data_IF_394776815688
#
_entry.id   IF_394776815688
#
_cell.length_a   1.000
_cell.length_b   1.000
_cell.length_c   1.000
_cell.angle_alpha   90.00
_cell.angle_beta   90.00
_cell.angle_gamma   90.00
#
_symmetry.space_group_name_H-M   'P 1'
#
loop_
_entity.id
_entity.type
_entity.pdbx_description
1 polymer ?
#
# COMPACT_ATOMS: atom_id res chain seq x y z
N UNK A 1 40.55 -74.16 -22.30
CA UNK A 1 41.46 -72.47 -22.25
C UNK A 1 39.42 -72.01 -21.97
N UNK A 2 39.37 -71.50 -21.04
CA UNK A 2 38.67 -70.82 -20.30
C UNK A 2 38.59 -69.13 -20.70
N UNK A 3 37.52 -68.45 -21.26
CA UNK A 3 38.10 -67.34 -20.99
C UNK A 3 36.29 -66.53 -20.25
N UNK A 4 36.28 -66.22 -18.83
CA UNK A 4 34.79 -65.41 -18.53
C UNK A 4 35.07 -63.61 -19.29
N UNK A 5 33.88 -64.16 -19.54
CA UNK A 5 33.38 -62.36 -19.71
C UNK A 5 32.58 -62.34 -18.51
N UNK A 6 33.04 -60.85 -17.81
CA UNK A 6 32.09 -60.44 -16.55
C UNK A 6 31.33 -59.34 -17.11
N UNK A 7 30.30 -59.62 -17.10
CA UNK A 7 29.34 -57.91 -17.40
C UNK A 7 29.32 -57.24 -16.08
N UNK A 8 29.35 -55.94 -16.45
CA UNK A 8 29.59 -55.04 -15.54
C UNK A 8 27.98 -54.26 -15.36
N UNK A 9 27.58 -54.99 -14.23
CA UNK A 9 26.03 -53.73 -13.85
C UNK A 9 26.68 -52.56 -13.65
N UNK A 10 25.69 -51.30 -13.62
CA UNK A 10 26.19 -49.94 -13.09
C UNK A 10 25.64 -49.88 -11.39
N UNK A 11 26.58 -49.25 -10.53
CA UNK A 11 26.18 -49.24 -9.38
C UNK A 11 25.40 -47.96 -9.35
N UNK A 12 24.05 -48.45 -8.67
CA UNK A 12 23.38 -47.40 -7.84
C UNK A 12 23.56 -46.81 -6.89
N UNK A 13 24.69 -46.99 -6.05
CA UNK A 13 24.86 -46.37 -4.81
C UNK A 13 24.98 -44.47 -4.44
N UNK A 14 25.05 -43.85 -5.66
CA UNK A 14 24.98 -41.93 -5.62
C UNK A 14 23.89 -41.85 -5.89
N UNK A 15 22.72 -41.95 -5.50
CA UNK A 15 21.22 -41.37 -5.26
C UNK A 15 20.68 -41.65 -4.07
N UNK A 16 20.85 -41.19 -2.97
CA UNK A 16 20.50 -40.92 -1.40
C UNK A 16 20.96 -40.36 -0.59
N UNK A 17 21.44 -39.10 -0.26
CA UNK A 17 21.64 -38.54 1.20
C UNK A 17 22.07 -37.35 0.60
N UNK A 18 21.25 -36.29 0.23
CA UNK A 18 20.76 -35.11 0.58
C UNK A 18 19.99 -34.14 0.98
N UNK A 19 18.98 -34.58 2.34
CA UNK A 19 18.42 -33.91 2.73
C UNK A 19 18.08 -33.69 4.55
N UNK A 20 19.06 -32.69 4.64
CA UNK A 20 19.08 -32.41 5.93
C UNK A 20 19.21 -30.91 6.33
N UNK A 21 18.32 -29.41 6.49
CA UNK A 21 19.02 -28.43 6.87
C UNK A 21 19.31 -27.98 7.88
N UNK A 22 20.32 -28.67 8.29
CA UNK A 22 21.28 -28.32 9.80
C UNK A 22 21.94 -27.45 9.78
N UNK A 23 23.12 -26.99 8.60
CA UNK A 23 24.30 -26.54 8.49
C UNK A 23 24.29 -24.94 8.52
N UNK A 24 22.90 -24.70 7.87
CA UNK A 24 22.47 -23.15 8.05
C UNK A 24 22.53 -21.91 9.27
N UNK A 25 22.17 -22.96 10.38
CA UNK A 25 21.61 -22.53 11.51
C UNK A 25 23.05 -22.27 12.67
N UNK A 26 24.15 -23.03 11.83
CA UNK A 26 24.78 -22.34 12.91
C UNK A 26 26.14 -21.66 12.80
N UNK A 27 26.12 -20.43 11.21
CA UNK A 27 26.49 -19.39 11.12
C UNK A 27 26.21 -18.60 11.17
N UNK A 28 24.66 -18.26 11.62
CA UNK A 28 23.78 -17.04 12.05
C UNK A 28 24.19 -16.77 13.54
N UNK A 29 24.57 -17.91 14.67
CA UNK A 29 24.97 -17.06 15.88
C UNK A 29 26.21 -16.16 16.06
N UNK A 30 26.82 -16.19 15.07
CA UNK A 30 28.07 -15.04 15.04
C UNK A 30 27.57 -13.74 15.35
N UNK A 31 27.12 -13.50 14.62
CA UNK A 31 26.43 -11.73 13.88
C UNK A 31 25.08 -11.73 14.89
N UNK A 32 25.51 -10.89 16.33
CA UNK A 32 23.96 -10.69 17.16
C UNK A 32 22.93 -9.48 16.92
N UNK A 33 22.18 -10.08 15.70
CA UNK A 33 21.32 -9.30 15.39
C UNK A 33 20.11 -10.13 15.40
N UNK A 34 19.02 -9.25 16.49
CA UNK A 34 17.74 -9.99 16.41
C UNK A 34 16.30 -10.47 15.22
N UNK A 35 16.37 -12.00 15.05
CA UNK A 35 15.49 -12.60 13.47
C UNK A 35 14.26 -12.65 13.86
N UNK A 36 13.26 -11.37 14.36
CA UNK A 36 12.31 -11.25 14.60
C UNK A 36 11.68 -10.35 13.32
N UNK A 37 12.57 -10.05 12.18
CA UNK A 37 11.62 -8.72 11.56
C UNK A 37 12.37 -9.28 9.74
N UNK A 38 12.83 -10.81 9.52
CA UNK A 38 13.30 -11.27 8.39
C UNK A 38 12.60 -11.91 7.28
N UNK A 39 11.42 -12.34 7.95
CA UNK A 39 10.48 -13.53 7.44
C UNK A 39 9.55 -12.59 6.42
N UNK A 40 9.53 -11.23 6.57
CA UNK A 40 8.52 -10.58 5.75
C UNK A 40 9.24 -10.00 4.41
N UNK A 41 10.50 -9.51 4.48
CA UNK A 41 11.18 -8.90 3.64
C UNK A 41 11.66 -9.96 2.64
N UNK A 42 12.13 -11.49 2.69
CA UNK A 42 13.04 -12.44 2.00
C UNK A 42 11.83 -12.55 1.12
N UNK A 43 10.76 -13.06 1.39
CA UNK A 43 10.05 -13.29 0.21
C UNK A 43 9.45 -11.88 -0.62
N UNK A 44 9.16 -11.07 -0.05
CA UNK A 44 9.44 -9.55 -1.32
C UNK A 44 10.76 -9.56 -2.19
N UNK A 45 11.82 -9.72 -2.12
CA UNK A 45 12.99 -9.40 -3.02
C UNK A 45 13.51 -10.67 -3.51
N UNK A 46 13.25 -11.64 -2.90
CA UNK A 46 13.74 -12.86 -4.22
C UNK A 46 12.60 -13.30 -4.93
N UNK A 47 11.64 -12.23 -5.28
CA UNK A 47 10.44 -12.37 -6.22
C UNK A 47 11.28 -11.15 -7.39
N UNK A 48 11.40 -10.58 -6.84
CA UNK A 48 11.99 -9.00 -8.00
C UNK A 48 12.86 -9.79 -8.69
N UNK A 49 14.06 -10.90 -8.56
CA UNK A 49 14.75 -10.99 -9.49
C UNK A 49 14.54 -12.03 -10.67
N UNK A 50 13.02 -12.99 -10.54
CA UNK A 50 13.13 -13.99 -11.74
C UNK A 50 11.12 -14.05 -11.82
N UNK A 51 11.14 -12.88 -12.50
CA UNK A 51 9.44 -13.12 -13.23
C UNK A 51 9.70 -12.06 -14.07
N UNK A 52 10.01 -12.01 -14.81
CA UNK A 52 9.61 -11.69 -16.32
C UNK A 52 9.69 -12.89 -16.95
N UNK A 53 7.94 -13.05 -17.37
CA UNK A 53 7.45 -13.36 -18.74
C UNK A 53 6.01 -13.61 -18.25
N UNK A 54 5.15 -12.78 -19.39
CA UNK A 54 3.96 -13.60 -19.97
C UNK A 54 2.61 -13.04 -19.07
N UNK A 55 2.17 -11.80 -19.34
CA UNK A 55 0.30 -11.70 -19.47
C UNK A 55 0.24 -10.92 -20.20
N UNK A 56 -0.94 -11.10 -20.68
CA UNK A 56 -1.77 -10.71 -22.29
C UNK A 56 -2.55 -9.55 -22.19
N UNK A 57 -2.15 -8.92 -22.67
CA UNK A 57 -3.37 -7.27 -22.70
C UNK A 57 -4.96 -7.94 -22.73
N UNK A 58 -5.55 -7.71 -21.83
CA UNK A 58 -7.10 -7.77 -22.42
C UNK A 58 -7.77 -5.85 -22.20
N UNK A 59 -8.12 -5.26 -23.11
CA UNK A 59 -9.01 -4.33 -23.03
C UNK A 59 -10.00 -4.61 -22.28
N UNK A 60 -10.64 -3.49 -21.62
CA UNK A 60 -11.57 -3.90 -20.82
C UNK A 60 -11.96 -2.14 -20.24
N UNK A 61 -12.99 -1.95 -20.49
CA UNK A 61 -13.64 -0.10 -20.52
C UNK A 61 -13.83 0.12 -19.13
N UNK A 62 -13.09 1.49 -18.94
CA UNK A 62 -13.04 2.28 -17.78
C UNK A 62 -14.36 1.99 -16.80
N UNK A 63 -13.68 1.99 -15.24
CA UNK A 63 -14.56 2.30 -14.14
C UNK A 63 -15.60 4.06 -13.87
N UNK A 64 -16.24 3.99 -14.44
CA UNK A 64 -16.83 5.55 -14.27
C UNK A 64 -17.15 5.84 -12.69
N UNK A 65 -16.63 6.57 -12.27
CA UNK A 65 -16.74 6.75 -10.62
C UNK A 65 -18.59 7.12 -10.75
N UNK A 66 -19.34 6.46 -9.68
CA UNK A 66 -20.44 6.76 -9.60
C UNK A 66 -20.74 8.14 -8.77
N UNK A 67 -21.01 9.04 -9.20
CA UNK A 67 -21.47 10.16 -8.37
C UNK A 67 -23.15 9.69 -7.39
N UNK A 68 -22.98 9.47 -6.49
CA UNK A 68 -24.05 9.28 -5.02
C UNK A 68 -22.98 8.03 -4.82
N UNK A 69 -22.39 7.74 -4.82
CA UNK A 69 -21.78 6.47 -3.73
C UNK A 69 -20.94 7.59 -2.17
N UNK A 70 -21.91 6.90 -0.71
CA UNK A 70 -21.03 7.47 0.07
C UNK A 70 -19.94 6.38 0.80
N UNK A 71 -18.84 6.96 0.67
CA UNK A 71 -17.74 6.46 1.17
C UNK A 71 -17.77 5.85 2.67
N UNK A 72 -18.58 7.14 3.48
CA UNK A 72 -18.33 6.11 4.52
C UNK A 72 -19.36 5.25 5.06
N UNK A 73 -20.18 5.10 4.05
CA UNK A 73 -21.06 3.52 4.21
C UNK A 73 -20.68 2.70 3.62
N UNK A 74 -19.91 2.56 2.99
CA UNK A 74 -18.62 1.53 2.21
C UNK A 74 -17.48 1.57 2.94
N UNK A 75 -17.34 2.54 4.03
CA UNK A 75 -16.04 2.32 4.94
C UNK A 75 -16.71 1.65 6.15
N UNK A 76 -17.93 1.76 6.25
CA UNK A 76 -18.90 0.89 7.10
C UNK A 76 -18.84 -0.25 6.98
N UNK A 77 -19.14 -0.78 5.99
CA UNK A 77 -19.43 -1.75 5.03
C UNK A 77 -17.82 -3.14 4.96
N UNK A 78 -16.87 -2.09 4.53
CA UNK A 78 -15.94 -3.04 4.88
C UNK A 78 -15.23 -3.52 6.55
N UNK A 79 -15.57 -2.15 6.82
CA UNK A 79 -15.31 -2.70 8.29
C UNK A 79 -16.02 -4.14 9.18
N UNK A 80 -17.21 -4.48 8.78
CA UNK A 80 -17.92 -4.98 9.05
C UNK A 80 -17.73 -6.36 8.82
N UNK A 81 -17.67 -6.59 7.06
CA UNK A 81 -16.83 -7.57 6.20
C UNK A 81 -15.68 -8.49 7.04
N UNK A 82 -14.74 -7.15 7.57
CA UNK A 82 -13.38 -7.51 8.34
C UNK A 82 -13.33 -8.45 9.24
N UNK A 83 -14.16 -8.53 9.60
CA UNK A 83 -15.07 -9.37 10.85
C UNK A 83 -14.65 -10.89 10.29
N UNK A 84 -15.22 -11.25 8.89
CA UNK A 84 -15.16 -12.69 7.87
C UNK A 84 -13.84 -12.76 7.26
N UNK A 85 -13.25 -11.73 6.75
CA UNK A 85 -12.56 -11.91 5.49
C UNK A 85 -11.20 -10.66 6.04
N UNK A 86 -10.22 -10.86 5.38
CA UNK A 86 -8.84 -9.67 5.48
C UNK A 86 -9.13 -8.85 4.22
N UNK A 87 -9.22 -7.62 4.26
CA UNK A 87 -9.20 -6.30 3.91
C UNK A 87 -8.04 -5.44 4.10
N UNK A 88 -7.44 -5.48 2.49
CA UNK A 88 -6.04 -4.61 3.25
C UNK A 88 -6.26 -2.85 2.79
N UNK A 89 -6.21 -2.18 2.96
CA UNK A 89 -5.92 -0.81 3.08
C UNK A 89 -4.75 -0.09 2.40
N UNK A 90 -4.63 0.32 1.12
CA UNK A 90 -3.27 1.02 0.76
C UNK A 90 -3.40 2.14 0.37
N UNK A 91 -2.93 3.11 1.19
CA UNK A 91 -3.53 4.31 0.70
C UNK A 91 -2.26 5.29 -0.28
N UNK A 92 -2.53 5.73 -1.13
CA UNK A 92 -1.14 6.12 -2.76
C UNK A 92 -1.69 7.87 -2.58
N UNK A 93 -0.40 8.47 -2.43
CA UNK A 93 -0.46 10.21 -2.43
C UNK A 93 0.47 10.20 -3.78
N UNK A 94 0.21 11.51 -4.94
CA UNK A 94 1.55 11.34 -5.61
C UNK A 94 1.59 13.27 -5.95
N UNK A 95 3.01 13.39 -5.65
CA UNK A 95 3.49 14.78 -6.58
C UNK A 95 3.91 14.86 -7.81
N UNK A 96 3.78 15.79 -8.30
CA UNK A 96 3.72 16.21 -10.03
C UNK A 96 4.32 17.09 -9.90
N UNK A 97 4.83 17.74 -11.29
CA UNK A 97 5.17 19.30 -11.22
C UNK A 97 4.06 20.01 -11.65
N UNK A 98 4.46 21.37 -10.76
CA UNK A 98 3.30 22.47 -10.58
C UNK A 98 2.74 22.80 -12.30
N UNK A 99 3.68 23.02 -12.99
CA UNK A 99 4.00 22.86 -14.62
C UNK A 99 3.67 22.10 -15.47
N UNK A 100 3.31 20.94 -15.42
CA UNK A 100 3.37 20.13 -16.07
C UNK A 100 2.98 18.67 -15.09
N UNK A 101 1.24 18.32 -15.20
CA UNK A 101 0.74 16.86 -13.99
C UNK A 101 1.31 15.75 -14.75
N UNK A 102 1.81 15.55 -16.15
CA UNK A 102 2.36 14.54 -16.90
C UNK A 102 3.44 14.01 -15.96
N UNK A 103 4.22 15.09 -15.62
CA UNK A 103 5.74 15.02 -14.25
C UNK A 103 5.60 14.78 -13.03
N UNK A 104 5.09 13.16 -12.57
CA UNK A 104 5.08 12.91 -11.70
C UNK A 104 6.75 12.80 -10.86
N UNK A 105 6.71 13.56 -9.63
CA UNK A 105 8.15 13.57 -9.05
C UNK A 105 8.61 12.68 -7.41
N UNK A 106 7.42 12.39 -7.19
CA UNK A 106 7.35 11.61 -5.96
C UNK A 106 6.09 10.46 -6.09
N UNK A 107 5.96 9.72 -5.37
CA UNK A 107 4.98 8.43 -5.19
C UNK A 107 5.29 8.03 -3.79
N UNK A 108 4.14 8.36 -3.06
CA UNK A 108 3.67 7.53 -1.37
C UNK A 108 2.85 6.20 -1.69
N UNK A 109 3.24 5.25 -0.66
CA UNK A 109 2.29 3.57 -0.55
C UNK A 109 2.53 3.64 0.57
N UNK A 110 1.67 2.96 1.32
CA UNK A 110 1.28 2.76 2.61
C UNK A 110 0.26 1.77 2.87
N UNK A 111 0.02 0.59 3.18
CA UNK A 111 -0.59 -0.90 3.24
C UNK A 111 -0.88 -0.72 4.68
N UNK A 112 -2.43 -1.52 4.90
CA UNK A 112 -2.57 -2.02 6.44
C UNK A 112 -3.69 -3.10 6.10
N UNK A 113 -3.57 -3.93 7.00
CA UNK A 113 -4.48 -5.33 6.74
C UNK A 113 -5.38 -5.11 7.72
N UNK A 114 -6.40 -5.28 7.46
CA UNK A 114 -7.71 -4.92 8.59
C UNK A 114 -7.61 -6.05 9.88
N UNK A 115 -6.51 -7.17 9.70
CA UNK A 115 -6.15 -8.30 10.90
C UNK A 115 -5.53 -8.07 11.95
N UNK A 116 -4.71 -6.79 11.80
CA UNK A 116 -3.44 -5.96 12.08
C UNK A 116 -3.61 -4.82 13.12
N UNK A 117 -3.94 -5.01 14.62
CA UNK A 117 -4.58 -4.60 15.21
C UNK A 117 -3.85 -3.09 15.57
N UNK A 118 -2.46 -2.91 15.81
CA UNK A 118 -1.65 -2.14 15.90
C UNK A 118 -1.00 -0.83 14.66
N UNK A 119 -0.58 -0.15 14.84
CA UNK A 119 -0.23 1.32 14.42
C UNK A 119 1.07 0.92 13.25
N UNK A 120 1.68 0.42 14.21
CA UNK A 120 3.08 -0.29 13.77
C UNK A 120 3.03 -0.83 12.83
N UNK A 121 1.85 -1.47 12.50
CA UNK A 121 1.94 -2.76 11.37
C UNK A 121 1.52 -2.05 9.91
N UNK A 122 1.20 -0.96 9.69
CA UNK A 122 1.43 -0.26 8.37
C UNK A 122 2.71 -0.29 7.75
N UNK A 123 2.99 0.01 6.68
CA UNK A 123 4.16 -0.70 5.73
C UNK A 123 3.63 0.97 4.78
N UNK A 124 4.93 1.26 4.73
CA UNK A 124 5.17 2.54 4.03
C UNK A 124 6.80 2.94 3.08
N UNK A 125 6.05 3.45 2.00
CA UNK A 125 7.11 3.15 0.98
C UNK A 125 7.32 4.70 0.17
N UNK A 126 8.31 5.18 -0.23
CA UNK A 126 8.53 6.71 -0.71
C UNK A 126 9.51 6.15 -2.24
N UNK A 127 8.36 6.94 -3.13
CA UNK A 127 10.08 6.68 -4.75
C UNK A 127 9.83 8.22 -4.87
N UNK A 128 11.33 8.74 -5.43
CA UNK A 128 11.32 9.67 -5.96
C UNK A 128 11.59 9.68 -7.57
N UNK A 129 11.57 10.22 -8.34
CA UNK A 129 11.56 9.90 -10.26
C UNK A 129 12.51 10.20 -10.82
N UNK A 130 13.61 9.70 -10.50
CA UNK A 130 15.28 10.06 -10.68
C UNK A 130 15.17 11.15 -12.37
N UNK A 131 13.98 11.23 -13.03
CA UNK A 131 14.28 12.23 -14.28
C UNK A 131 13.90 13.20 -14.43
N UNK A 132 13.17 13.59 -13.00
CA UNK A 132 12.19 14.70 -12.65
C UNK A 132 12.70 15.30 -11.43
N UNK A 133 14.07 14.75 -10.60
CA UNK A 133 14.26 15.50 -9.52
C UNK A 133 14.98 16.72 -9.49
N UNK A 134 15.37 17.24 -10.84
CA UNK A 134 15.69 18.41 -10.81
C UNK A 134 14.48 19.76 -10.92
N UNK A 135 13.02 18.63 -11.02
CA UNK A 135 12.21 20.15 -11.24
C UNK A 135 11.67 20.60 -9.82
N UNK A 136 11.28 21.99 -9.71
CA UNK A 136 11.39 22.29 -8.49
C UNK A 136 9.65 22.84 -8.67
N UNK A 137 8.51 22.75 -7.51
CA UNK A 137 7.77 22.85 -7.33
C UNK A 137 7.59 24.56 -6.76
N UNK A 138 6.91 25.31 -7.02
CA UNK A 138 6.31 26.60 -6.27
C UNK A 138 5.39 26.45 -5.04
N UNK A 139 4.63 25.77 -5.58
CA UNK A 139 3.67 26.00 -4.00
C UNK A 139 3.65 24.47 -3.49
N UNK A 140 4.12 23.48 -3.70
CA UNK A 140 4.33 22.23 -2.19
C UNK A 140 6.06 22.01 -2.86
N UNK A 141 6.97 22.59 -1.71
CA UNK A 141 8.29 21.95 -2.28
C UNK A 141 8.33 20.63 -1.83
N UNK A 142 9.32 19.62 -3.01
CA UNK A 142 9.66 18.70 -2.63
C UNK A 142 10.43 18.55 -1.63
N UNK A 143 10.38 17.62 -0.35
CA UNK A 143 10.97 16.92 0.66
C UNK A 143 11.24 15.75 0.86
N UNK A 144 12.27 15.07 0.27
CA UNK A 144 12.20 13.29 -0.33
C UNK A 144 13.05 13.23 1.06
N UNK A 145 13.73 13.94 1.63
CA UNK A 145 14.52 13.80 2.71
C UNK A 145 14.29 13.53 4.71
N UNK A 146 12.78 13.94 4.51
CA UNK A 146 12.03 14.09 5.93
C UNK A 146 11.44 12.85 5.64
N UNK A 147 11.15 11.65 4.83
CA UNK A 147 10.42 10.49 4.68
C UNK A 147 11.25 9.20 6.08
N UNK A 148 10.01 9.26 7.22
CA UNK A 148 10.36 8.93 8.81
C UNK A 148 10.49 7.28 8.55
N UNK A 149 9.78 6.39 7.76
CA UNK A 149 9.20 5.45 7.92
C UNK A 149 10.83 4.66 7.45
N UNK A 150 11.28 4.38 5.94
CA UNK A 150 12.36 3.90 5.68
C UNK A 150 13.35 5.04 4.83
N UNK A 151 14.18 4.72 3.98
CA UNK A 151 14.73 5.82 3.21
C UNK A 151 13.93 5.99 1.74
N UNK A 152 14.18 6.81 1.27
CA UNK A 152 13.68 7.48 -0.04
C UNK A 152 13.78 6.70 -1.02
N UNK A 153 13.71 5.96 -2.25
CA UNK A 153 13.71 5.35 -3.11
C UNK A 153 13.86 6.04 -4.72
N UNK A 154 15.27 6.08 -5.30
CA UNK A 154 14.88 6.90 -6.37
C UNK A 154 15.03 5.64 -7.32
N UNK A 155 13.93 5.56 -8.32
CA UNK A 155 13.30 4.62 -9.41
C UNK A 155 13.35 5.63 -10.92
N UNK A 156 13.60 4.67 -11.65
CA UNK A 156 12.95 6.03 -13.06
C UNK A 156 11.44 6.10 -13.59
N UNK A 157 11.29 6.59 -14.16
CA UNK A 157 9.98 7.09 -14.68
C UNK A 157 9.40 5.59 -15.09
N UNK A 158 9.66 4.88 -16.00
CA UNK A 158 9.36 3.73 -16.35
C UNK A 158 9.06 2.76 -15.19
N UNK A 159 9.30 2.88 -14.41
CA UNK A 159 9.15 2.03 -13.51
C UNK A 159 7.95 2.39 -12.42
N UNK A 160 7.39 3.23 -12.62
CA UNK A 160 6.02 3.82 -11.97
C UNK A 160 5.22 2.68 -11.57
N UNK A 161 4.39 2.06 -12.97
CA UNK A 161 3.30 1.33 -13.49
C UNK A 161 3.96 -0.01 -12.50
N UNK A 162 5.30 -0.86 -12.89
CA UNK A 162 5.59 -1.93 -12.55
C UNK A 162 5.55 -2.23 -11.21
N UNK A 163 6.02 -1.14 -10.48
CA UNK A 163 6.46 -0.89 -9.02
C UNK A 163 4.70 -0.70 -8.13
N UNK A 164 3.68 -0.05 -8.59
CA UNK A 164 2.62 0.00 -8.32
C UNK A 164 1.20 -1.34 -9.08
N UNK A 165 1.70 -1.68 -9.82
CA UNK A 165 1.17 -3.12 -10.31
C UNK A 165 1.51 -4.48 -9.49
N UNK A 166 2.65 -4.40 -8.84
CA UNK A 166 3.48 -5.17 -8.16
C UNK A 166 2.87 -4.92 -6.86
N UNK A 167 3.00 -3.90 -6.03
CA UNK A 167 2.19 -4.07 -5.00
C UNK A 167 0.59 -4.22 -4.58
N UNK A 168 0.20 -3.53 -5.88
CA UNK A 168 -1.53 -3.71 -5.93
C UNK A 168 -2.07 -5.02 -6.26
N UNK A 169 -1.58 -5.78 -7.66
CA UNK A 169 -2.09 -7.12 -7.86
C UNK A 169 -1.69 -8.17 -6.47
N UNK A 170 -0.34 -7.50 -6.30
CA UNK A 170 0.21 -8.62 -4.96
C UNK A 170 -1.29 -8.76 -3.84
N UNK A 171 -1.68 -7.77 -3.63
CA UNK A 171 -2.85 -7.47 -2.20
C UNK A 171 -4.01 -8.19 -3.05
N UNK A 172 -3.97 -8.49 -4.24
CA UNK A 172 -5.12 -8.67 -4.49
C UNK A 172 -5.50 -10.60 -4.68
N UNK A 173 -3.89 -10.95 -5.44
CA UNK A 173 -3.83 -12.17 -5.84
C UNK A 173 -3.49 -12.70 -3.90
N UNK A 174 -3.38 -12.66 -2.78
CA UNK A 174 -3.45 -13.16 -1.77
C UNK A 174 -5.11 -13.52 -1.60
N UNK A 175 -6.28 -13.14 -2.04
CA UNK A 175 -7.26 -13.15 -1.96
C UNK A 175 -7.96 -12.48 -0.81
N UNK A 176 -6.93 -11.41 -1.00
CA UNK A 176 -7.70 -10.01 0.07
C UNK A 176 -8.27 -9.18 -1.04
N UNK A 177 -9.47 -8.39 -0.05
CA UNK A 177 -10.29 -7.54 -0.47
C UNK A 177 -9.39 -6.29 -0.32
N UNK A 178 -8.92 -5.55 -1.61
CA UNK A 178 -8.42 -4.55 -1.59
C UNK A 178 -9.18 -2.83 -1.90
N UNK A 179 -8.73 -2.22 -0.60
CA UNK A 179 -9.34 -0.66 -0.53
C UNK A 179 -8.46 0.24 -1.01
N UNK A 180 -7.99 1.15 -2.10
CA UNK A 180 -6.91 2.59 -2.24
C UNK A 180 -7.72 3.24 -1.83
N UNK A 181 -7.01 4.10 -0.66
CA UNK A 181 -7.32 5.01 -0.52
C UNK A 181 -6.49 6.03 -0.65
N UNK A 182 -7.41 7.40 -0.26
CA UNK A 182 -6.54 8.58 -0.85
C UNK A 182 -7.39 9.70 0.45
N UNK A 183 -6.97 11.12 0.40
CA UNK A 183 -7.53 12.18 0.34
C UNK A 183 -7.65 13.12 -0.55
N UNK A 184 -8.87 12.94 -1.38
CA UNK A 184 -8.91 13.45 -2.67
C UNK A 184 -8.61 12.41 -3.40
N UNK A 185 -8.67 11.31 -3.64
CA UNK A 185 -8.00 10.09 -4.46
C UNK A 185 -8.58 10.26 -5.49
N UNK A 186 -8.97 10.95 -6.20
CA UNK A 186 -9.47 11.17 -7.56
C UNK A 186 -8.34 12.06 -8.17
N UNK A 187 -7.69 13.06 -7.59
CA UNK A 187 -6.87 13.56 -8.03
C UNK A 187 -5.41 12.77 -7.82
N UNK A 188 -5.31 12.06 -7.25
CA UNK A 188 -3.82 11.25 -7.25
C UNK A 188 -4.32 10.16 -8.77
N UNK A 189 -5.29 9.52 -8.95
CA UNK A 189 -5.87 8.99 -9.94
C UNK A 189 -5.71 9.23 -11.44
N UNK A 190 -6.15 11.13 -11.38
CA UNK A 190 -6.02 11.55 -12.63
C UNK A 190 -4.25 12.14 -12.96
N UNK A 191 -3.89 12.04 -11.76
CA UNK A 191 -2.11 12.54 -12.42
C UNK A 191 -1.49 11.23 -12.51
N UNK A 192 -1.85 10.10 -11.97
CA UNK A 192 -1.73 8.55 -12.62
C UNK A 192 -1.74 8.38 -13.97
N UNK A 193 -2.64 8.31 -14.05
CA UNK A 193 -4.00 8.02 -15.25
C UNK A 193 -3.11 7.79 -16.59
N UNK A 194 -1.80 8.12 -17.03
CA UNK A 194 -1.07 7.76 -17.76
C UNK A 194 0.06 6.79 -17.85
N UNK A 195 0.61 6.69 -16.59
CA UNK A 195 1.34 5.96 -16.04
C UNK A 195 0.64 4.45 -15.42
N UNK A 196 -0.64 4.74 -14.71
CA UNK A 196 -1.33 3.30 -13.98
C UNK A 196 -2.21 3.70 -14.09
N UNK A 197 -2.85 2.27 -13.61
CA UNK A 197 -4.25 2.59 -13.23
C UNK A 197 -4.68 1.47 -12.44
N UNK A 198 -5.27 1.62 -10.96
CA UNK A 198 -5.73 0.84 -10.09
C UNK A 198 -6.36 -0.42 -10.81
N UNK A 199 -6.42 -1.63 -10.42
CA UNK A 199 -7.23 -2.93 -10.55
C UNK A 199 -8.26 -2.70 -10.73
N UNK A 200 -9.26 -3.13 -11.41
CA UNK A 200 -10.48 -3.06 -11.23
C UNK A 200 -11.39 -3.57 -10.29
N UNK A 201 -10.48 -4.49 -9.64
CA UNK A 201 -11.49 -5.33 -8.25
C UNK A 201 -10.85 -4.25 -7.18
N UNK A 202 -10.48 -3.33 -7.45
CA UNK A 202 -9.75 -2.38 -6.10
C UNK A 202 -11.03 -1.46 -5.51
N UNK A 203 -11.04 -1.25 -4.69
CA UNK A 203 -12.47 0.05 -3.88
C UNK A 203 -11.66 1.04 -3.82
N UNK A 204 -12.23 2.07 -4.58
CA UNK A 204 -11.41 3.40 -4.36
C UNK A 204 -12.11 4.29 -3.19
N UNK A 205 -11.31 4.44 -1.91
CA UNK A 205 -11.93 5.15 -0.38
C UNK A 205 -11.34 6.93 -0.52
N UNK A 206 -12.52 7.48 -0.17
CA UNK A 206 -11.49 9.31 0.08
C UNK A 206 -11.92 9.28 1.03
N UNK A 207 -11.15 9.98 2.31
CA UNK A 207 -10.79 10.54 3.55
C UNK A 207 -11.61 11.97 3.47
N UNK A 208 -11.26 12.13 2.50
CA UNK A 208 -11.96 13.61 2.22
C UNK A 208 -13.42 13.56 2.58
N UNK A 209 -14.06 13.05 1.70
CA UNK A 209 -15.30 12.91 1.59
C UNK A 209 -16.06 12.23 2.87
N UNK A 210 -15.20 11.13 3.65
CA UNK A 210 -15.50 10.74 4.95
C UNK A 210 -15.90 11.10 5.90
N UNK A 211 -15.03 12.47 5.98
CA UNK A 211 -14.41 13.16 6.77
C UNK A 211 -16.09 14.01 6.82
N UNK A 212 -15.94 14.39 5.58
CA UNK A 212 -16.95 15.77 5.32
C UNK A 212 -18.28 14.87 6.09
N UNK A 213 -18.59 14.02 4.98
CA UNK A 213 -19.97 13.36 6.26
C UNK A 213 -19.96 12.98 7.84
N UNK A 214 -18.87 12.82 8.29
CA UNK A 214 -18.54 12.13 9.84
C UNK A 214 -18.82 13.94 10.32
N UNK A 215 -18.22 14.45 9.85
CA UNK A 215 -18.47 15.91 10.49
C UNK A 215 -19.95 16.99 10.26
N UNK A 216 -20.59 16.57 9.12
CA UNK A 216 -21.55 17.26 8.97
C UNK A 216 -21.05 18.80 8.11
N UNK A 217 -20.20 18.57 7.42
CA UNK A 217 -19.34 19.68 6.45
C UNK A 217 -19.16 19.62 5.45
N UNK A 218 -19.74 20.58 4.48
CA UNK A 218 -19.90 21.35 2.80
C UNK A 218 -18.68 21.22 2.34
N UNK A 219 -17.94 21.93 2.95
CA UNK A 219 -16.00 22.51 2.42
C UNK A 219 -14.98 20.94 1.91
N UNK A 220 -14.98 21.52 1.67
CA UNK A 220 -12.92 20.69 1.31
C UNK A 220 -11.87 21.06 2.23
N UNK A 221 -11.83 20.00 3.09
CA UNK A 221 -10.68 19.87 3.87
C UNK A 221 -9.51 19.92 3.48
N UNK A 222 -8.16 20.42 4.13
CA UNK A 222 -7.20 19.37 4.17
C UNK A 222 -6.89 17.96 4.63
N UNK A 223 -5.79 17.53 4.43
CA UNK A 223 -5.31 16.38 4.91
C UNK A 223 -5.19 17.16 6.41
N UNK A 224 -4.22 17.98 6.35
CA UNK A 224 -3.70 18.57 7.82
C UNK A 224 -4.84 19.17 8.72
N UNK A 225 -6.07 19.64 7.92
CA UNK A 225 -7.49 20.48 9.29
C UNK A 225 -7.79 18.81 9.29
N UNK A 226 -8.20 17.75 8.16
CA UNK A 226 -8.78 16.61 9.26
C UNK A 226 -7.83 15.95 9.91
N UNK A 227 -7.10 16.18 10.15
CA UNK A 227 -6.01 15.29 11.46
C UNK A 227 -5.55 16.06 12.61
N UNK A 228 -6.01 17.56 12.66
CA UNK A 228 -5.77 18.23 13.57
C UNK A 228 -7.47 18.57 14.33
N UNK A 229 -8.30 18.24 13.60
CA UNK A 229 -9.99 18.17 13.86
C UNK A 229 -9.69 16.60 14.70
N UNK A 230 -9.39 15.63 14.02
CA UNK A 230 -9.52 14.37 14.22
C UNK A 230 -9.10 14.00 16.10
N UNK A 231 -9.64 14.12 17.04
CA UNK A 231 -9.51 13.79 18.70
C UNK A 231 -8.44 12.18 18.43
N UNK A 232 -7.39 12.03 18.99
CA UNK A 232 -6.80 10.95 18.96
C UNK A 232 -5.46 10.62 18.33
N UNK A 233 -5.89 11.31 17.13
CA UNK A 233 -4.57 11.26 15.94
C UNK A 233 -3.17 12.37 16.65
N UNK A 234 -1.62 12.23 16.28
CA UNK A 234 -0.90 13.12 16.75
C UNK A 234 -0.16 12.77 15.12
N UNK A 235 0.09 13.58 14.62
CA UNK A 235 0.74 13.73 13.51
C UNK A 235 1.83 15.15 13.57
N UNK A 236 2.84 15.27 12.85
CA UNK A 236 3.47 16.56 12.52
C UNK A 236 3.47 17.05 11.48
N UNK A 237 3.21 18.11 11.01
CA UNK A 237 2.62 19.03 9.66
C UNK A 237 3.91 19.24 8.91
N UNK A 238 4.89 19.30 9.62
CA UNK A 238 5.80 19.64 8.58
C UNK A 238 5.98 18.15 7.63
N UNK A 239 5.86 16.70 8.31
CA UNK A 239 6.08 15.32 7.43
C UNK A 239 5.18 15.62 6.38
N UNK A 240 4.05 16.31 6.21
CA UNK A 240 3.00 16.16 5.35
C UNK A 240 3.30 16.79 4.11
N UNK A 241 4.58 17.42 3.83
CA UNK A 241 5.15 17.73 2.96
C UNK A 241 6.14 16.60 1.94
N UNK A 242 6.13 15.37 2.87
CA UNK A 242 6.25 14.43 2.27
C UNK A 242 5.46 13.00 1.63
N UNK A 243 5.40 12.52 0.24
CA UNK A 243 3.89 11.96 0.15
C UNK A 243 3.86 10.58 0.78
N UNK A 244 5.22 9.59 0.95
CA UNK A 244 5.42 8.86 1.78
C UNK A 244 4.54 9.09 2.94
N UNK A 245 5.06 9.84 3.38
CA UNK A 245 3.91 10.31 5.31
C UNK A 245 2.69 11.10 5.20
N UNK A 246 2.34 11.60 4.09
CA UNK A 246 1.21 11.72 3.88
C UNK A 246 0.22 10.75 3.54
N UNK A 247 0.57 9.66 2.55
CA UNK A 247 -0.10 8.34 2.61
C UNK A 247 -0.17 7.44 3.88
N UNK A 248 1.07 7.62 4.72
CA UNK A 248 0.90 7.22 5.90
C UNK A 248 -0.61 7.86 6.94
N UNK A 249 -0.49 9.10 7.11
CA UNK A 249 -1.26 9.35 7.79
C UNK A 249 -2.79 9.50 7.30
N UNK A 250 -3.05 9.53 5.79
CA UNK A 250 -3.92 9.18 5.15
C UNK A 250 -4.51 7.88 6.03
N UNK A 251 -3.57 6.55 5.80
CA UNK A 251 -4.43 5.40 6.35
C UNK A 251 -4.50 5.49 7.89
N UNK A 252 -4.06 6.93 9.06
CA UNK A 252 -3.85 6.78 10.06
C UNK A 252 -5.10 7.76 10.34
N UNK A 253 -5.62 8.34 9.53
CA UNK A 253 -6.92 8.97 9.48
C UNK A 253 -8.05 7.73 9.09
N UNK A 254 -7.80 7.42 7.92
CA UNK A 254 -8.99 6.40 7.74
C UNK A 254 -9.10 5.34 9.06
N UNK A 255 -8.04 5.20 9.99
CA UNK A 255 -8.24 4.31 11.01
C UNK A 255 -8.87 4.89 11.70
N UNK A 256 -9.02 6.00 12.17
CA UNK A 256 -9.71 6.83 13.48
C UNK A 256 -11.58 6.68 12.69
N UNK A 257 -11.19 7.19 11.46
CA UNK A 257 -12.93 7.20 10.76
C UNK A 257 -13.59 5.93 10.93
N UNK A 258 -12.87 5.04 10.86
CA UNK A 258 -13.92 3.46 10.94
C UNK A 258 -14.09 3.75 12.42
N UNK A 259 -13.12 3.90 12.88
CA UNK A 259 -13.47 3.98 14.49
C UNK A 259 -14.67 4.96 15.10
N UNK A 260 -14.63 6.10 14.73
CA UNK A 260 -15.61 6.86 14.89
C UNK A 260 -17.41 6.44 14.21
N UNK A 261 -16.97 5.54 13.17
CA UNK A 261 -18.21 5.22 12.44
C UNK A 261 -18.77 4.20 13.54
N UNK A 262 -18.35 3.63 14.48
CA UNK A 262 -18.69 2.38 15.57
C UNK A 262 -19.58 2.89 16.74
N UNK A 263 -19.67 4.38 17.16
CA UNK A 263 -20.44 4.89 18.27
C UNK A 263 -21.90 5.11 17.52
N UNK A 264 -23.13 4.58 17.84
CA UNK A 264 -24.31 4.34 17.55
C UNK A 264 -24.58 6.06 17.46
N UNK A 265 -24.95 6.50 16.28
CA UNK A 265 -25.53 7.46 16.32
C UNK A 265 -26.73 7.66 17.20
N UNK A 266 -26.21 8.70 18.34
CA UNK A 266 -27.86 8.95 19.56
C UNK A 266 -28.80 9.63 18.19
N UNK A 267 -29.44 8.94 18.25
CA UNK A 267 -31.09 9.19 17.51
C UNK A 267 -31.49 10.16 18.32
N UNK A 268 -31.08 11.78 17.63
CA UNK A 268 -31.59 12.88 18.21
C UNK A 268 -32.81 12.55 18.87
N UNK A 269 -32.93 12.67 19.85
CA UNK A 269 -34.56 12.66 20.49
C UNK A 269 -35.26 13.48 20.23
N UNK A 270 -36.40 13.54 19.33
CA UNK A 270 -37.28 14.08 18.60
C UNK A 270 -37.72 14.62 20.06
N UNK A 271 -37.75 16.24 20.10
CA UNK A 271 -38.30 16.51 21.34
C UNK A 271 -39.72 16.48 21.08
N UNK A 272 -40.22 15.90 22.47
CA UNK A 272 -41.96 16.13 22.98
C UNK A 272 -42.04 17.41 22.90
N UNK A 273 -42.67 17.87 22.48
CA UNK A 273 -42.96 19.26 22.38
C UNK A 273 -45.00 18.82 22.89
N UNK A 274 -44.58 19.00 24.62
CA UNK A 274 -45.86 19.21 25.47
C UNK A 274 -46.06 20.65 24.54
#
# INVERSE_FOLDING_TARGET
MESRTSLLTPDTSLVRKLSSPAWYYTALRMIGWPVIYFFSWAKLINNIWDASSRIVCVNRPGQKHHEGVNDSEILSNLWRESKNQVITYASIDVHAWDLDQSKITDIGVSTWDSNTIEQSDIVSYHWQIKDNTALKNKCIPNNPDIFTFEGTKLIDNNQVAPILDDIFEHLVAEGQKLAIVGHGIQQTIDVLKHHWQPPDSAILLDTQRIWKIQQQQSQQVTLEEALSTTSGLVYDEHLLHNVGNKARYTLNLLQAQGTLSRKPQRKAREGYHD
#
